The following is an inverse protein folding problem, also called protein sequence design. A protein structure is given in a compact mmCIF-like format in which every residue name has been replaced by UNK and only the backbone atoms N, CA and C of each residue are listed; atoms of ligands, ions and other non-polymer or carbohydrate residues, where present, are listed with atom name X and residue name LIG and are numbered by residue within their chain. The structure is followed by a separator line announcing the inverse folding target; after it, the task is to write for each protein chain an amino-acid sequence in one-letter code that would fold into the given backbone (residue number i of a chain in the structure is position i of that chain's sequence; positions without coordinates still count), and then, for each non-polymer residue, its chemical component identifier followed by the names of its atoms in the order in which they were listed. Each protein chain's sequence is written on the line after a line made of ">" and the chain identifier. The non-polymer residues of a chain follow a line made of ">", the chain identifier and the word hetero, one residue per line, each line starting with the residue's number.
data_IF_705547246810
#
_entry.id   IF_705547246810
#
_cell.length_a   1.000
_cell.length_b   1.000
_cell.length_c   1.000
_cell.angle_alpha   90.00
_cell.angle_beta   90.00
_cell.angle_gamma   90.00
#
_symmetry.space_group_name_H-M   'P 1'
#
loop_
_entity.id
_entity.type
_entity.pdbx_description
1 polymer ?
#
# COMPACT_ATOMS: atom_id res chain seq x y z
N UNK A 1 30.27 10.96 -7.26
CA UNK A 1 29.18 10.45 -6.27
C UNK A 1 29.95 11.30 -4.80
N UNK A 2 29.12 12.25 -4.29
CA UNK A 2 29.82 12.40 -2.88
C UNK A 2 29.99 11.27 -1.91
N UNK A 3 31.64 11.93 -1.34
CA UNK A 3 31.83 10.56 -0.43
C UNK A 3 30.71 10.14 0.21
N UNK A 4 30.30 9.21 0.97
CA UNK A 4 29.56 8.35 1.22
C UNK A 4 30.40 8.47 2.80
N UNK A 5 29.25 9.10 3.29
CA UNK A 5 29.73 9.67 5.12
C UNK A 5 29.67 8.68 5.82
N UNK A 6 31.18 7.83 6.48
CA UNK A 6 31.28 6.89 6.97
C UNK A 6 30.02 6.53 8.22
N UNK A 7 29.54 7.68 8.62
CA UNK A 7 28.90 7.85 9.77
C UNK A 7 27.35 7.69 9.75
N UNK A 8 26.94 7.48 7.91
CA UNK A 8 25.58 7.73 7.92
C UNK A 8 24.55 6.87 8.52
N UNK A 9 23.47 7.26 9.16
CA UNK A 9 22.22 5.78 9.78
C UNK A 9 21.98 5.16 8.41
N UNK A 10 22.32 4.07 8.62
CA UNK A 10 21.26 2.83 7.58
C UNK A 10 19.98 3.76 7.02
N UNK A 11 19.58 3.73 5.73
CA UNK A 11 18.06 4.44 5.57
C UNK A 11 17.54 3.09 5.88
N UNK A 12 15.86 3.78 6.07
CA UNK A 12 14.87 2.53 6.33
C UNK A 12 13.76 1.96 4.68
N UNK A 13 14.99 1.83 4.13
CA UNK A 13 14.12 1.02 2.74
C UNK A 13 15.39 0.04 2.31
N UNK A 14 14.79 -0.98 1.77
CA UNK A 14 15.28 -2.13 1.22
C UNK A 14 14.60 -2.33 -0.48
N UNK A 15 15.59 -2.80 -1.07
CA UNK A 15 15.58 -2.87 -2.43
C UNK A 15 15.14 -4.80 -2.65
N UNK A 16 13.62 -4.91 -3.23
CA UNK A 16 13.38 -5.96 -3.98
C UNK A 16 13.92 -6.29 -5.15
N UNK A 17 14.59 -7.25 -5.67
CA UNK A 17 15.10 -7.30 -6.81
C UNK A 17 13.72 -7.27 -7.86
N UNK A 18 14.08 -6.57 -9.08
CA UNK A 18 13.04 -7.04 -10.11
C UNK A 18 14.04 -8.30 -10.95
N UNK A 19 12.92 -9.89 -11.09
CA UNK A 19 13.26 -10.98 -11.57
C UNK A 19 13.87 -10.67 -12.89
N UNK A 20 14.86 -11.82 -13.50
CA UNK A 20 15.22 -11.15 -15.02
C UNK A 20 14.48 -11.99 -15.89
N UNK A 21 13.34 -12.69 -15.52
CA UNK A 21 12.54 -13.33 -16.25
C UNK A 21 11.21 -12.45 -15.97
N UNK A 22 10.51 -12.29 -17.64
CA UNK A 22 9.47 -11.35 -17.73
C UNK A 22 8.05 -11.62 -16.78
N UNK A 23 7.62 -10.62 -16.68
CA UNK A 23 6.45 -11.10 -16.01
C UNK A 23 5.03 -11.90 -17.03
N UNK A 24 4.67 -12.95 -16.42
CA UNK A 24 3.40 -13.74 -16.82
C UNK A 24 2.46 -12.87 -17.09
N UNK A 25 2.24 -12.59 -18.65
CA UNK A 25 1.03 -12.04 -19.43
C UNK A 25 0.36 -12.96 -19.62
N UNK A 26 -1.28 -12.82 -19.53
CA UNK A 26 -2.69 -12.87 -19.87
C UNK A 26 -3.28 -12.07 -20.50
N UNK A 27 -4.56 -12.92 -21.18
CA UNK A 27 -5.89 -11.83 -21.56
C UNK A 27 -6.12 -11.45 -20.19
N UNK A 28 -6.66 -10.21 -19.95
CA UNK A 28 -7.30 -9.43 -19.23
C UNK A 28 -8.56 -9.70 -18.63
N UNK A 29 -9.27 -10.44 -17.93
CA UNK A 29 -10.75 -10.16 -17.57
C UNK A 29 -11.53 -9.16 -17.68
N UNK A 30 -12.34 -9.15 -18.67
CA UNK A 30 -13.30 -7.57 -19.00
C UNK A 30 -14.32 -7.13 -18.48
N UNK A 31 -15.11 -6.47 -18.22
CA UNK A 31 -16.05 -5.89 -18.17
C UNK A 31 -17.66 -6.40 -18.38
N UNK A 32 -17.80 -7.02 -19.38
CA UNK A 32 -18.72 -7.32 -20.12
C UNK A 32 -19.58 -8.34 -20.03
N UNK A 33 -18.92 -9.02 -19.43
CA UNK A 33 -19.43 -10.84 -18.69
C UNK A 33 -19.19 -10.34 -17.15
N UNK A 34 -20.16 -11.38 -16.64
CA UNK A 34 -20.18 -11.60 -15.29
C UNK A 34 -19.46 -13.00 -15.22
N UNK A 35 -18.03 -13.22 -14.80
CA UNK A 35 -17.47 -14.53 -14.56
C UNK A 35 -16.41 -15.01 -13.63
N UNK A 36 -16.80 -14.18 -12.73
CA UNK A 36 -15.49 -14.02 -11.18
C UNK A 36 -16.65 -13.60 -10.01
N UNK A 37 -15.85 -13.41 -9.11
CA UNK A 37 -16.56 -12.75 -7.91
C UNK A 37 -16.42 -11.49 -8.05
N UNK A 38 -17.66 -10.89 -7.26
CA UNK A 38 -17.91 -9.30 -7.56
C UNK A 38 -18.60 -8.90 -6.37
N UNK A 39 -18.09 -7.96 -5.47
CA UNK A 39 -18.63 -7.59 -3.99
C UNK A 39 -17.62 -6.43 -3.74
N UNK A 40 -17.83 -6.45 -2.27
CA UNK A 40 -16.87 -5.75 -1.32
C UNK A 40 -16.24 -6.01 -0.23
N UNK A 41 -15.32 -5.85 -0.27
CA UNK A 41 -14.39 -6.14 1.12
C UNK A 41 -14.60 -4.88 2.32
N UNK A 42 -15.15 -5.27 3.18
CA UNK A 42 -14.67 -3.74 4.29
C UNK A 42 -13.91 -4.24 5.32
N UNK A 43 -12.79 -3.60 6.02
CA UNK A 43 -12.25 -3.79 6.54
C UNK A 43 -11.37 -2.79 7.32
N UNK A 44 -10.64 -2.23 8.39
CA UNK A 44 -9.83 -1.36 8.81
C UNK A 44 -8.49 -1.42 8.80
N UNK A 45 -8.23 -0.44 8.99
CA UNK A 45 -6.64 -0.08 8.76
C UNK A 45 -6.44 0.62 10.06
N UNK A 46 -5.36 -0.02 10.81
CA UNK A 46 -5.08 0.66 12.21
C UNK A 46 -3.70 1.13 12.06
N UNK A 47 -3.58 2.21 13.01
CA UNK A 47 -2.35 3.09 12.54
C UNK A 47 -1.18 1.66 13.51
N UNK A 48 0.17 1.27 13.15
CA UNK A 48 1.13 0.54 14.24
C UNK A 48 1.94 1.16 14.03
N UNK A 49 2.58 1.88 13.09
CA UNK A 49 3.58 3.15 13.23
C UNK A 49 3.23 4.27 14.59
N UNK A 50 4.37 5.06 15.25
CA UNK A 50 3.96 5.94 16.22
C UNK A 50 2.79 6.94 15.38
N UNK A 51 3.16 7.19 14.11
CA UNK A 51 2.07 8.54 13.54
C UNK A 51 2.42 8.07 11.85
N UNK A 52 1.01 8.13 11.39
CA UNK A 52 0.59 8.17 9.89
C UNK A 52 0.19 9.50 9.45
N UNK A 53 0.83 9.90 8.62
CA UNK A 53 0.66 11.63 7.51
C UNK A 53 0.35 11.06 6.27
N UNK A 54 -0.56 11.27 5.70
CA UNK A 54 -1.39 11.46 4.10
C UNK A 54 -1.49 13.02 4.15
N UNK A 55 -0.59 13.51 3.12
CA UNK A 55 -0.46 15.21 2.66
C UNK A 55 -1.79 15.49 2.34
N UNK A 56 -2.28 16.42 2.43
CA UNK A 56 -3.45 17.14 1.31
C UNK A 56 -2.58 17.97 0.29
N UNK A 57 -1.32 18.39 0.27
CA UNK A 57 -1.04 19.10 -0.84
C UNK A 57 -0.90 20.49 -0.73
N UNK A 58 -1.98 20.58 1.04
CA UNK A 58 -1.97 22.30 1.48
C UNK A 58 -0.83 22.22 2.54
N UNK A 59 -0.82 23.62 3.04
CA UNK A 59 -0.60 24.01 4.29
C UNK A 59 -1.22 24.62 5.10
N UNK A 60 -0.79 24.78 6.44
CA UNK A 60 -1.82 26.02 7.47
C UNK A 60 -0.81 26.13 7.95
N UNK A 61 -0.90 27.89 8.72
CA UNK A 61 0.31 28.61 9.53
C UNK A 61 -1.03 29.30 10.39
N UNK A 62 0.13 29.60 11.31
CA UNK A 62 -0.01 30.34 12.97
C UNK A 62 0.71 31.54 13.09
N UNK A 63 0.25 32.71 12.60
CA UNK A 63 1.29 33.80 12.62
C UNK A 63 1.97 34.01 14.28
N UNK A 64 0.92 33.81 15.08
CA UNK A 64 1.16 34.10 16.75
C UNK A 64 1.79 32.85 17.25
N UNK A 65 2.11 31.91 16.48
CA UNK A 65 3.61 30.95 17.31
C UNK A 65 4.32 31.53 17.32
N UNK A 66 4.99 30.76 18.38
CA UNK A 66 6.32 31.37 19.25
C UNK A 66 6.93 30.31 20.24
N UNK A 67 8.26 30.26 19.85
CA UNK A 67 9.39 29.62 21.25
C UNK A 67 9.35 28.16 20.04
N UNK A 68 9.09 26.97 20.12
CA UNK A 68 9.30 25.46 20.00
C UNK A 68 7.52 25.26 19.10
N UNK A 69 6.91 26.35 19.07
CA UNK A 69 6.02 26.15 17.93
C UNK A 69 6.06 26.65 16.74
N UNK A 70 5.75 25.51 15.67
CA UNK A 70 5.78 26.05 14.23
C UNK A 70 5.12 26.65 13.82
N UNK A 71 4.99 27.63 12.57
CA UNK A 71 4.51 28.70 12.33
C UNK A 71 3.66 28.41 10.99
N UNK A 72 4.13 26.88 10.58
CA UNK A 72 3.96 26.61 9.40
C UNK A 72 4.26 25.03 9.13
N UNK A 73 2.92 24.70 9.05
CA UNK A 73 2.99 22.66 8.97
C UNK A 73 2.65 22.62 7.71
N UNK A 74 2.17 21.31 7.30
CA UNK A 74 1.84 20.23 5.98
C UNK A 74 0.38 19.56 6.84
N UNK A 75 -0.52 19.81 6.09
CA UNK A 75 -1.71 19.66 6.53
C UNK A 75 -2.09 17.84 6.29
N UNK A 76 -2.79 17.01 7.10
CA UNK A 76 -3.21 15.47 6.75
C UNK A 76 -4.47 16.22 6.35
N UNK A 77 -4.70 15.03 4.92
CA UNK A 77 -5.62 14.86 3.76
C UNK A 77 -7.21 15.13 4.47
N UNK A 78 -7.95 15.84 4.17
CA UNK A 78 -9.16 16.02 4.35
C UNK A 78 -10.24 16.13 3.08
N UNK A 79 -11.64 15.68 3.37
CA UNK A 79 -12.58 15.58 2.68
C UNK A 79 -13.55 16.42 3.39
N UNK A 80 -14.46 17.10 2.31
CA UNK A 80 -15.13 17.68 2.90
C UNK A 80 -15.11 18.01 4.66
N UNK A 81 -13.69 18.52 4.84
CA UNK A 81 -13.55 18.57 6.57
C UNK A 81 -12.69 17.71 7.56
N UNK A 82 -13.24 16.35 7.06
CA UNK A 82 -13.43 15.02 7.52
C UNK A 82 -11.53 14.80 7.16
N UNK A 83 -10.98 14.23 8.16
CA UNK A 83 -9.88 12.96 7.77
C UNK A 83 -10.18 12.17 7.24
N UNK A 84 -9.14 11.65 5.85
CA UNK A 84 -9.60 10.59 5.26
C UNK A 84 -8.33 10.06 4.83
N UNK A 85 -8.11 8.92 4.41
CA UNK A 85 -7.40 8.28 3.48
C UNK A 85 -7.46 7.80 2.21
N UNK A 86 -7.14 8.91 0.91
CA UNK A 86 -7.27 8.57 -0.32
C UNK A 86 -7.64 7.53 -0.68
N UNK A 87 -8.83 6.89 -1.56
CA UNK A 87 -8.80 5.38 -1.86
C UNK A 87 -7.40 5.03 -3.04
N UNK A 88 -7.26 6.06 -3.73
CA UNK A 88 -5.53 6.36 -4.26
C UNK A 88 -4.60 5.76 -4.03
N UNK A 89 -4.41 6.49 -2.92
CA UNK A 89 -3.16 6.30 -1.99
C UNK A 89 -3.26 4.79 -1.42
N UNK A 90 -4.41 4.65 -1.28
CA UNK A 90 -4.87 2.84 -0.50
C UNK A 90 -4.24 2.16 -1.91
N UNK A 91 -5.21 1.77 -2.74
CA UNK A 91 -5.20 1.72 -4.53
C UNK A 91 -3.22 1.75 -4.68
N UNK A 92 -2.78 2.76 -4.75
CA UNK A 92 -1.30 2.95 -4.79
C UNK A 92 -0.13 1.97 -4.13
N UNK A 93 -0.33 1.82 -3.04
CA UNK A 93 0.19 1.15 -2.18
C UNK A 93 0.06 -0.19 -2.18
N UNK A 94 -1.04 -0.86 -2.17
CA UNK A 94 -1.38 -2.21 -2.54
C UNK A 94 -0.57 -2.76 -3.16
N UNK A 95 -1.15 -1.88 -4.73
CA UNK A 95 -0.83 -2.52 -5.92
C UNK A 95 0.86 -2.28 -6.42
N UNK A 96 1.99 -1.81 -5.39
CA UNK A 96 3.16 -1.35 -5.38
C UNK A 96 3.69 -2.76 -5.32
N UNK A 97 2.67 -3.71 -3.67
CA UNK A 97 3.17 -4.64 -3.28
C UNK A 97 2.71 -5.84 -4.25
N UNK A 98 1.86 -5.77 -4.81
CA UNK A 98 1.22 -6.72 -5.72
C UNK A 98 2.39 -6.45 -7.00
N UNK A 99 1.99 -5.80 -7.54
CA UNK A 99 3.76 -5.49 -8.33
C UNK A 99 5.13 -6.46 -7.93
N UNK A 100 5.28 -6.44 -7.07
CA UNK A 100 6.46 -6.72 -6.30
C UNK A 100 6.56 -8.71 -6.22
N UNK A 101 5.37 -8.80 -5.36
CA UNK A 101 4.97 -10.34 -5.21
C UNK A 101 4.87 -10.94 -6.15
N UNK A 102 4.54 -10.84 -7.23
CA UNK A 102 3.73 -11.57 -9.00
C UNK A 102 4.42 -11.50 -10.15
N UNK A 103 5.75 -10.60 -10.10
CA UNK A 103 6.95 -10.48 -10.95
C UNK A 103 5.80 -9.35 -11.82
N UNK A 104 5.25 -8.50 -11.32
CA UNK A 104 4.45 -7.55 -12.47
C UNK A 104 5.66 -6.56 -13.07
N UNK A 105 5.17 -5.84 -14.10
CA UNK A 105 5.92 -4.63 -14.82
C UNK A 105 5.72 -3.81 -13.51
N UNK A 106 6.78 -2.65 -13.83
CA UNK A 106 7.09 -1.97 -12.75
C UNK A 106 5.86 -0.44 -13.45
N UNK A 107 4.52 -0.04 -13.07
CA UNK A 107 3.90 1.30 -13.22
C UNK A 107 4.07 2.40 -12.89
N UNK A 108 5.09 2.72 -12.13
CA UNK A 108 5.77 4.22 -11.35
C UNK A 108 6.95 3.96 -11.83
N UNK A 109 7.83 4.70 -12.25
CA UNK A 109 9.34 4.99 -12.53
C UNK A 109 9.29 6.40 -13.00
N UNK A 110 10.59 6.80 -12.55
CA UNK A 110 10.67 8.58 -13.57
C UNK A 110 11.25 8.21 -14.39
N UNK A 111 10.91 9.30 -15.53
CA UNK A 111 12.02 9.48 -16.70
C UNK A 111 13.06 9.25 -16.71
N UNK A 112 14.06 8.45 -17.28
CA UNK A 112 15.41 8.35 -16.88
C UNK A 112 15.82 7.25 -16.06
N UNK A 113 14.53 6.52 -15.34
CA UNK A 113 15.03 5.12 -14.49
C UNK A 113 15.21 4.31 -15.69
N UNK A 114 16.19 3.51 -15.51
CA UNK A 114 16.28 2.04 -16.13
C UNK A 114 15.77 0.92 -15.82
N UNK A 115 14.53 0.84 -16.74
CA UNK A 115 13.46 -0.76 -16.18
C UNK A 115 13.92 -1.92 -17.27
N UNK A 116 13.96 -3.12 -16.75
CA UNK A 116 14.20 -3.89 -17.66
C UNK A 116 12.97 -3.83 -19.16
N UNK A 117 13.86 -3.75 -19.87
CA UNK A 117 12.28 -4.38 -21.61
C UNK A 117 11.25 -5.06 -21.34
N UNK A 118 11.46 -6.08 -20.54
CA UNK A 118 10.62 -7.05 -20.05
C UNK A 118 9.67 -6.18 -19.31
N UNK A 119 10.07 -6.03 -18.08
CA UNK A 119 9.05 -5.34 -17.24
C UNK A 119 8.52 -3.44 -17.30
N UNK A 120 8.78 -3.53 -18.13
CA UNK A 120 8.21 -2.22 -18.78
C UNK A 120 6.59 -1.90 -18.66
N UNK A 121 5.82 -0.65 -18.60
CA UNK A 121 4.45 -0.25 -17.99
C UNK A 121 3.98 -1.38 -19.15
N UNK A 122 3.10 -1.95 -18.88
CA UNK A 122 1.78 -2.69 -19.99
C UNK A 122 1.24 -1.69 -20.26
N UNK A 123 0.42 -1.75 -21.51
CA UNK A 123 -0.49 -0.91 -22.69
C UNK A 123 -1.55 -1.92 -22.60
N UNK A 124 -2.93 -1.49 -23.06
CA UNK A 124 -4.03 -1.98 -23.48
C UNK A 124 -4.78 -1.08 -24.17
N UNK A 125 -5.52 -1.77 -25.65
CA UNK A 125 -5.98 -1.08 -27.01
C UNK A 125 -6.97 -1.95 -26.77
N UNK A 126 -8.59 -1.32 -26.68
CA UNK A 126 -9.17 -1.95 -27.05
C UNK A 126 -9.78 -2.68 -28.48
N UNK A 127 -10.30 -3.84 -28.65
CA UNK A 127 -9.90 -4.55 -29.56
C UNK A 127 -8.87 -5.48 -30.13
N UNK A 128 -7.46 -4.72 -29.40
CA UNK A 128 -6.20 -5.40 -29.80
C UNK A 128 -6.09 -6.32 -28.77
N UNK A 129 -5.62 -7.78 -29.02
CA UNK A 129 -5.37 -9.05 -27.89
C UNK A 129 -3.87 -8.53 -27.51
N UNK A 130 -4.10 -7.83 -26.26
CA UNK A 130 -3.14 -7.30 -25.54
C UNK A 130 -3.25 -8.30 -24.05
N UNK A 131 -1.74 -8.80 -23.72
CA UNK A 131 -1.61 -9.28 -22.29
C UNK A 131 -1.20 -8.82 -21.43
N UNK A 132 -1.72 -8.72 -20.59
CA UNK A 132 -1.53 -7.70 -19.35
C UNK A 132 -0.46 -9.10 -17.98
N UNK A 133 -0.06 -8.19 -17.28
CA UNK A 133 0.67 -8.83 -16.24
C UNK A 133 -0.04 -8.77 -14.91
N UNK A 134 -0.47 -9.61 -14.07
CA UNK A 134 -1.23 -10.23 -12.75
C UNK A 134 -1.71 -8.56 -12.25
N UNK A 135 -1.39 -7.67 -12.23
CA UNK A 135 -1.02 -6.32 -11.23
C UNK A 135 -1.84 -5.17 -12.05
N UNK A 136 -1.65 -5.35 -13.79
CA UNK A 136 -2.11 -4.89 -14.71
C UNK A 136 -3.62 -5.28 -14.73
N UNK A 137 -3.76 -6.76 -14.96
CA UNK A 137 -4.83 -7.26 -14.88
C UNK A 137 -5.89 -6.84 -13.85
N UNK A 138 -5.63 -6.60 -12.52
CA UNK A 138 -6.60 -6.78 -11.43
C UNK A 138 -6.62 -5.12 -11.29
N UNK A 139 -5.51 -4.19 -11.50
CA UNK A 139 -5.87 -2.53 -10.74
C UNK A 139 -5.74 -1.78 -12.06
N UNK A 140 -5.98 -2.29 -13.44
CA UNK A 140 -6.16 -1.66 -14.37
C UNK A 140 -4.89 -0.79 -14.79
N UNK A 141 -4.73 -0.35 -16.08
CA UNK A 141 -4.29 0.20 -16.98
C UNK A 141 -4.68 1.13 -17.97
N UNK A 142 -3.96 1.79 -18.60
CA UNK A 142 -4.67 2.77 -19.83
C UNK A 142 -5.07 2.19 -20.74
N UNK A 143 -6.64 2.83 -21.04
CA UNK A 143 -7.63 2.10 -22.23
C UNK A 143 -7.69 0.72 -21.14
N UNK A 144 -7.90 0.45 -19.98
CA UNK A 144 -8.73 -0.80 -19.05
C UNK A 144 -8.70 -0.26 -17.78
N UNK A 145 -10.17 -0.27 -17.50
CA UNK A 145 -10.32 0.08 -16.24
C UNK A 145 -10.44 -1.01 -15.39
N UNK A 146 -9.49 -1.09 -13.87
CA UNK A 146 -9.32 -1.86 -13.18
C UNK A 146 -10.34 -3.11 -13.07
N UNK A 147 -10.41 -4.26 -11.78
CA UNK A 147 -11.30 -4.74 -11.53
C UNK A 147 -11.29 -4.44 -10.07
N UNK A 148 -10.93 -3.79 -9.07
CA UNK A 148 -10.23 -3.17 -8.11
C UNK A 148 -10.58 -1.96 -7.85
N UNK A 149 -11.28 -1.99 -7.17
CA UNK A 149 -11.51 0.26 -6.46
C UNK A 149 -11.71 0.02 -4.95
N UNK A 150 -10.84 1.27 -4.85
CA UNK A 150 -10.39 1.36 -3.41
C UNK A 150 -11.63 2.91 -3.09
N UNK A 151 -12.42 2.90 -1.99
CA UNK A 151 -12.81 4.12 -1.23
C UNK A 151 -11.81 4.99 -0.46
N UNK A 152 -12.32 5.80 -0.32
CA UNK A 152 -11.83 6.75 0.45
C UNK A 152 -11.91 5.85 1.85
N UNK A 153 -10.69 6.01 2.85
CA UNK A 153 -10.97 5.46 3.65
C UNK A 153 -11.21 6.62 4.76
N UNK A 154 -12.11 6.50 6.07
CA UNK A 154 -12.61 7.53 6.94
C UNK A 154 -12.64 7.23 8.06
N UNK A 155 -12.11 7.56 9.20
CA UNK A 155 -12.03 7.63 10.61
C UNK A 155 -12.88 6.65 11.44
N UNK A 156 -12.26 5.98 12.20
CA UNK A 156 -13.47 4.86 13.03
C UNK A 156 -13.52 5.88 14.82
N UNK A 157 -14.23 6.55 14.80
CA UNK A 157 -14.14 7.16 16.16
C UNK A 157 -13.58 8.63 15.99
N UNK A 158 -13.37 9.58 17.15
CA UNK A 158 -12.76 10.62 17.42
C UNK A 158 -11.21 9.99 16.74
N UNK A 159 -10.53 10.70 16.21
CA UNK A 159 -8.91 10.74 15.63
C UNK A 159 -7.99 12.39 16.22
N UNK A 160 -7.04 12.04 16.77
CA UNK A 160 -6.18 13.01 17.38
C UNK A 160 -5.05 13.47 16.11
N UNK A 161 -5.17 13.98 15.92
CA UNK A 161 -3.96 14.80 15.13
C UNK A 161 -2.75 15.78 16.10
N UNK A 162 -1.39 14.92 15.58
CA UNK A 162 -0.62 15.94 16.55
C UNK A 162 0.77 16.41 15.17
N UNK A 163 0.95 17.94 15.28
CA UNK A 163 1.82 18.49 14.77
C UNK A 163 3.45 18.03 15.25
N UNK A 164 3.92 17.11 14.19
CA UNK A 164 5.17 16.54 14.34
C UNK A 164 6.54 17.22 13.35
N UNK A 165 7.67 17.42 13.59
CA UNK A 165 8.74 17.74 13.35
C UNK A 165 9.43 16.64 12.57
N UNK A 166 9.72 16.48 11.54
CA UNK A 166 10.17 15.79 10.92
C UNK A 166 11.32 15.70 9.97
N UNK A 167 12.85 15.41 10.06
CA UNK A 167 13.78 15.80 8.90
C UNK A 167 13.14 15.88 7.58
N UNK A 168 13.44 16.96 6.57
CA UNK A 168 13.34 16.91 5.21
C UNK A 168 13.56 15.88 4.49
N UNK A 169 12.09 15.62 3.25
CA UNK A 169 12.82 14.59 2.61
C UNK A 169 13.10 15.07 1.77
N UNK A 170 14.37 14.95 1.09
CA UNK A 170 15.17 15.27 -0.34
C UNK A 170 14.70 13.66 -1.45
N UNK A 171 14.38 14.92 -2.34
CA UNK A 171 14.59 13.77 -3.78
C UNK A 171 15.21 12.47 -3.50
N UNK A 172 14.64 11.41 -3.62
CA UNK A 172 14.87 10.02 -3.75
C UNK A 172 16.13 9.97 -4.68
N UNK A 173 17.36 9.53 -4.41
CA UNK A 173 18.58 8.72 -5.26
C UNK A 173 17.88 8.19 -6.08
N UNK A 174 18.77 8.15 -7.56
CA UNK A 174 18.43 7.07 -8.57
C UNK A 174 18.35 6.12 -7.82
N UNK A 175 17.19 5.12 -8.32
CA UNK A 175 17.06 3.66 -8.24
C UNK A 175 18.19 2.89 -8.11
N UNK A 176 18.67 1.77 -7.76
CA UNK A 176 19.27 0.99 -8.02
C UNK A 176 18.85 0.27 -9.07
N UNK A 177 19.18 0.27 -10.49
CA UNK A 177 18.75 -0.48 -11.59
C UNK A 177 18.54 -1.78 -11.03
N UNK A 178 17.25 -2.30 -12.06
CA UNK A 178 16.31 -3.41 -11.62
C UNK A 178 16.15 -3.78 -10.45
N UNK A 179 15.63 -2.86 -9.58
CA UNK A 179 15.04 -2.92 -7.34
C UNK A 179 14.02 -2.27 -7.69
N UNK A 180 13.10 -2.55 -7.06
CA UNK A 180 12.18 -1.68 -6.35
C UNK A 180 11.99 -1.60 -5.17
N UNK A 181 12.18 -0.29 -4.66
CA UNK A 181 12.62 0.49 -3.37
C UNK A 181 10.91 0.47 -2.21
N UNK A 182 11.46 -0.75 -1.14
CA UNK A 182 10.21 -0.54 -0.31
C UNK A 182 10.67 -0.16 1.24
N UNK A 183 9.76 0.71 1.74
CA UNK A 183 10.21 0.83 3.37
C UNK A 183 9.70 0.02 4.07
N UNK A 184 10.34 -0.13 5.20
CA UNK A 184 10.46 -1.23 6.32
C UNK A 184 9.63 -0.52 7.49
N UNK A 185 9.18 -1.33 8.27
CA UNK A 185 8.53 -0.63 9.48
C UNK A 185 9.63 -0.64 10.88
N UNK A 186 9.67 0.53 11.15
CA UNK A 186 10.60 0.61 12.12
C UNK A 186 10.65 1.69 13.24
N UNK A 187 10.94 1.86 14.44
CA UNK A 187 10.39 2.36 15.16
C UNK A 187 10.66 3.59 14.79
N UNK A 188 9.50 4.82 15.37
CA UNK A 188 9.93 6.17 14.91
C UNK A 188 10.90 6.95 15.57
N UNK A 189 11.94 7.80 15.32
CA UNK A 189 12.77 8.49 16.40
C UNK A 189 12.46 9.72 16.34
N UNK A 190 11.71 10.14 17.77
CA UNK A 190 11.16 11.54 17.93
C UNK A 190 12.41 12.31 18.13
N UNK A 191 12.27 13.72 17.66
CA UNK A 191 13.67 14.66 17.66
C UNK A 191 13.11 15.73 18.83
N UNK A 192 14.18 15.76 19.67
CA UNK A 192 14.39 15.91 20.55
C UNK A 192 14.29 17.80 20.27
N UNK A 193 14.51 18.72 19.91
CA UNK A 193 14.52 19.44 19.44
C UNK A 193 13.17 20.15 18.91
N UNK A 194 12.23 20.92 19.09
CA UNK A 194 11.00 20.91 18.53
C UNK A 194 11.35 22.17 17.54
N UNK A 195 12.06 23.27 17.83
CA UNK A 195 12.29 24.71 17.28
C UNK A 195 12.39 24.22 15.59
N UNK A 196 11.77 25.67 15.34
CA UNK A 196 12.01 25.82 13.79
C UNK A 196 13.78 25.47 13.47
N UNK A 197 13.96 24.82 12.10
CA UNK A 197 14.81 24.84 11.88
C UNK A 197 15.22 24.62 10.33
N UNK A 198 16.57 25.21 9.74
CA UNK A 198 16.82 24.51 8.24
C UNK A 198 16.84 23.37 8.13
N UNK A 199 16.20 22.52 7.14
CA UNK A 199 16.24 20.80 6.97
C UNK A 199 14.94 19.91 7.52
N UNK A 200 14.41 20.75 8.04
CA UNK A 200 13.00 20.02 8.96
C UNK A 200 11.56 20.71 8.65
N UNK A 201 10.79 19.92 8.54
CA UNK A 201 9.20 20.45 7.89
C UNK A 201 8.59 19.78 9.78
N UNK A 202 7.59 20.37 9.40
CA UNK A 202 6.29 20.06 10.48
C UNK A 202 4.98 19.61 9.49
N UNK A 203 4.63 18.56 9.79
CA UNK A 203 3.29 17.57 9.48
C UNK A 203 2.04 17.64 10.44
N UNK A 204 0.87 17.27 10.18
CA UNK A 204 0.48 17.30 10.86
C UNK A 204 -0.17 15.25 10.87
N UNK A 205 0.11 14.69 11.66
CA UNK A 205 0.01 13.08 11.73
C UNK A 205 -1.04 12.77 12.48
N UNK A 206 -1.52 11.37 12.41
CA UNK A 206 -2.60 10.65 13.15
C UNK A 206 -1.65 9.87 13.99
N UNK A 207 -2.13 10.03 15.40
CA UNK A 207 -1.26 9.14 16.41
C UNK A 207 -1.46 7.28 15.92
N UNK A 208 -0.90 7.06 16.53
CA UNK A 208 -0.63 5.51 16.89
C UNK A 208 -1.92 4.92 17.01
N UNK A 209 -2.61 3.93 17.08
CA UNK A 209 -3.79 2.99 17.16
C UNK A 209 -5.23 3.71 16.61
N UNK A 210 -5.08 4.73 16.22
CA UNK A 210 -6.21 5.41 15.35
C UNK A 210 -6.62 4.33 13.50
N UNK A 211 -8.31 4.11 13.58
CA UNK A 211 -8.27 2.94 13.15
C UNK A 211 -9.16 3.85 11.83
N UNK A 212 -9.34 3.33 11.01
CA UNK A 212 -10.01 3.70 9.51
C UNK A 212 -10.56 2.74 9.48
N UNK A 213 -11.92 3.24 8.52
CA UNK A 213 -12.67 2.24 7.71
C UNK A 213 -12.65 2.61 6.76
N UNK A 214 -12.06 1.27 5.81
CA UNK A 214 -11.87 1.06 4.41
C UNK A 214 -13.28 -0.15 4.11
N UNK A 215 -12.89 0.46 2.22
CA UNK A 215 -13.74 -0.49 1.55
C UNK A 215 -13.35 -0.86 0.42
N UNK A 216 -13.13 -1.60 -0.39
CA UNK A 216 -12.60 -2.03 -1.48
C UNK A 216 -13.50 -3.14 -2.20
N UNK A 217 -14.13 -2.06 -3.68
CA UNK A 217 -14.99 -2.66 -4.55
C UNK A 217 -14.25 -3.82 -5.26
N UNK A 218 -14.66 -4.63 -5.33
CA UNK A 218 -13.83 -5.79 -6.29
C UNK A 218 -15.33 -5.98 -7.53
N UNK A 219 -14.39 -6.64 -8.68
CA UNK A 219 -15.60 -6.54 -10.19
C UNK A 219 -14.95 -7.86 -10.69
N UNK A 220 -15.55 -9.51 -11.22
CA UNK A 220 -14.93 -10.36 -11.84
C UNK A 220 -13.78 -10.64 -11.40
N UNK A 221 -13.38 -10.74 -9.86
CA UNK A 221 -12.21 -11.34 -9.32
C UNK A 221 -12.21 -12.69 -9.35
N UNK A 222 -10.95 -13.52 -9.44
CA UNK A 222 -11.00 -14.86 -9.21
C UNK A 222 -10.37 -15.01 -7.24
N UNK A 223 -10.76 -15.99 -6.88
CA UNK A 223 -11.02 -16.45 -5.98
C UNK A 223 -9.00 -15.82 -5.66
N UNK A 224 -8.37 -16.67 -5.89
CA UNK A 224 -6.67 -16.65 -6.24
C UNK A 224 -6.20 -14.91 -6.32
N UNK A 225 -6.89 -13.80 -7.21
CA UNK A 225 -6.79 -12.71 -6.99
C UNK A 225 -7.38 -11.83 -5.89
N UNK A 226 -8.64 -12.57 -5.19
CA UNK A 226 -8.67 -11.59 -3.71
C UNK A 226 -7.79 -12.59 -2.79
N UNK A 227 -6.82 -13.48 -2.31
CA UNK A 227 -5.96 -13.90 -1.71
C UNK A 227 -4.37 -13.36 -2.16
N UNK A 228 -4.50 -12.87 -3.59
CA UNK A 228 -3.42 -11.78 -3.64
C UNK A 228 -2.86 -10.64 -2.92
N UNK A 229 -4.48 -9.96 -2.76
CA UNK A 229 -4.83 -8.94 -1.94
C UNK A 229 -4.60 -9.16 -0.68
N UNK A 230 -5.26 -10.28 -0.19
CA UNK A 230 -4.91 -10.29 1.10
C UNK A 230 -3.55 -10.18 1.48
N UNK A 231 -2.58 -11.47 0.86
CA UNK A 231 -1.41 -10.81 0.61
C UNK A 231 -0.53 -9.44 0.94
N UNK A 232 -1.19 -8.90 -0.13
CA UNK A 232 -0.24 -7.29 0.15
C UNK A 232 -1.25 -6.24 0.84
N UNK A 233 -2.12 -6.83 1.58
CA UNK A 233 -2.34 -6.09 2.90
C UNK A 233 -2.06 -6.72 4.17
N UNK A 234 -0.78 -7.52 3.70
CA UNK A 234 0.05 -7.87 4.94
C UNK A 234 -0.06 -8.96 5.63
N UNK A 235 -1.19 -9.86 5.07
CA UNK A 235 -1.83 -11.03 5.80
C UNK A 235 -1.00 -11.95 5.27
N UNK A 236 -0.79 -13.26 6.19
CA UNK A 236 0.09 -14.39 5.81
C UNK A 236 -0.53 -15.39 6.20
N UNK A 237 -0.75 -16.84 5.85
CA UNK A 237 -1.41 -17.95 6.25
C UNK A 237 -0.11 -18.85 7.16
N UNK A 238 -0.40 -18.72 8.32
CA UNK A 238 0.21 -19.72 9.33
C UNK A 238 -1.52 -20.92 9.78
N UNK A 239 -0.53 -22.25 9.14
CA UNK A 239 -1.50 -23.49 9.25
C UNK A 239 -2.90 -23.07 9.26
N UNK A 240 -3.77 -22.47 10.17
CA UNK A 240 -5.21 -22.57 10.19
C UNK A 240 -5.78 -20.92 10.35
N UNK A 241 -4.65 -20.20 10.49
CA UNK A 241 -4.70 -18.76 10.54
C UNK A 241 -4.24 -17.87 9.86
N UNK A 242 -4.76 -17.00 10.05
CA UNK A 242 -4.77 -15.44 8.99
C UNK A 242 -3.63 -14.76 10.39
N UNK A 243 -2.59 -14.51 10.09
CA UNK A 243 -1.83 -13.83 10.37
C UNK A 243 -1.13 -12.38 9.71
N UNK A 244 -0.52 -11.39 10.54
CA UNK A 244 0.25 -10.30 10.21
C UNK A 244 1.71 -10.62 9.75
N UNK A 245 2.02 -10.66 8.50
CA UNK A 245 3.24 -11.53 8.71
C UNK A 245 4.28 -9.82 7.90
N UNK A 246 3.90 -8.85 7.77
CA UNK A 246 4.39 -7.41 7.59
C UNK A 246 3.58 -6.31 7.84
N UNK A 247 3.65 -5.10 7.95
CA UNK A 247 2.89 -3.96 8.01
C UNK A 247 2.79 -2.92 6.74
N UNK A 248 2.26 -3.09 5.40
CA UNK A 248 1.84 -2.43 4.53
C UNK A 248 2.29 -0.63 4.75
N UNK A 249 2.79 -0.22 3.82
CA UNK A 249 3.04 1.50 4.43
C UNK A 249 2.24 2.51 3.68
N UNK A 250 1.58 3.06 4.13
CA UNK A 250 0.32 4.07 3.66
C UNK A 250 0.91 5.81 3.82
N UNK A 251 0.39 6.65 2.43
CA UNK A 251 0.69 7.92 2.91
C UNK A 251 2.17 8.42 2.52
N UNK A 252 2.48 9.75 3.01
CA UNK A 252 3.98 9.76 2.82
C UNK A 252 4.59 9.69 4.26
N UNK A 253 6.02 10.66 4.53
CA UNK A 253 6.82 10.70 4.93
C UNK A 253 7.44 9.05 5.69
N UNK A 254 7.24 8.17 4.73
CA UNK A 254 7.75 6.55 4.78
C UNK A 254 9.00 6.40 4.94
N UNK A 255 10.40 7.32 4.59
CA UNK A 255 11.56 7.34 4.85
C UNK A 255 11.76 7.70 6.52
N UNK A 256 10.83 8.56 6.95
CA UNK A 256 10.81 9.22 8.77
C UNK A 256 10.19 7.67 9.44
N UNK A 257 9.87 6.42 8.80
CA UNK A 257 8.84 5.27 9.42
C UNK A 257 7.56 5.73 9.98
N UNK A 258 7.17 6.43 9.44
CA UNK A 258 5.21 6.62 9.29
C UNK A 258 4.71 5.76 8.71
N UNK A 259 3.64 5.33 8.87
CA UNK A 259 2.55 5.21 7.65
C UNK A 259 2.43 3.32 7.59
N UNK A 260 3.18 2.61 8.75
CA UNK A 260 2.68 1.43 8.96
C UNK A 260 1.88 1.07 9.73
N UNK A 261 0.41 0.16 9.20
CA UNK A 261 -0.90 0.04 9.19
C UNK A 261 -1.07 -1.56 9.34
N UNK A 262 -1.76 -1.87 9.83
CA UNK A 262 -2.39 -3.47 10.23
C UNK A 262 -3.81 -3.99 9.73
N UNK A 263 -3.99 -4.70 9.04
CA UNK A 263 -5.48 -4.81 8.39
C UNK A 263 -6.48 -5.65 9.94
N UNK A 264 -7.61 -5.48 9.48
CA UNK A 264 -8.48 -6.11 10.59
C UNK A 264 -9.73 -6.09 10.42
N UNK A 265 -10.50 -6.78 11.22
CA UNK A 265 -11.72 -6.79 11.44
C UNK A 265 -12.70 -6.78 9.71
N UNK A 266 -12.46 -8.07 8.99
CA UNK A 266 -12.76 -7.93 7.57
C UNK A 266 -14.80 -8.24 7.50
N UNK A 267 -15.09 -7.96 6.43
CA UNK A 267 -16.45 -8.35 6.38
C UNK A 267 -16.17 -8.24 4.98
N UNK A 268 -16.98 -9.83 4.36
CA UNK A 268 -17.10 -9.67 3.01
C UNK A 268 -18.45 -9.78 2.53
N UNK A 269 -18.76 -9.13 1.62
CA UNK A 269 -20.16 -8.88 0.35
C UNK A 269 -19.72 -9.54 -0.64
N UNK A 270 -20.56 -10.86 -0.64
CA UNK A 270 -20.34 -11.50 -1.92
C UNK A 270 -21.80 -11.26 -2.83
N UNK A 271 -21.68 -10.84 -4.21
CA UNK A 271 -22.56 -10.77 -5.33
C UNK A 271 -22.33 -11.75 -6.85
N UNK A 272 -22.92 -12.21 -7.04
CA UNK A 272 -22.75 -13.46 -8.05
C UNK A 272 -23.12 -14.62 -7.66
N UNK A 273 -23.22 -15.31 -8.69
CA UNK A 273 -23.42 -16.68 -8.79
C UNK A 273 -23.11 -17.14 -9.86
N UNK A 274 -23.71 -18.38 -10.47
CA UNK A 274 -23.89 -19.20 -11.80
C UNK A 274 -25.12 -18.94 -11.82
N UNK A 275 -26.82 -18.02 -11.24
CA UNK A 275 -27.74 -17.74 -11.11
C UNK A 275 -28.10 -16.53 -10.99
N UNK A 276 -29.17 -16.09 -11.38
CA UNK A 276 -29.98 -14.54 -11.28
C UNK A 276 -29.69 -14.40 -10.00
N UNK A 277 -30.66 -15.59 -8.89
CA UNK A 277 -30.97 -15.59 -7.75
C UNK A 277 -29.40 -15.40 -6.62
N UNK A 278 -28.50 -15.68 -7.37
CA UNK A 278 -27.11 -15.79 -6.24
C UNK A 278 -26.47 -14.03 -6.62
N UNK A 279 -26.91 -13.54 -8.24
CA UNK A 279 -27.00 -11.92 -8.00
C UNK A 279 -27.51 -11.81 -7.28
N UNK A 280 -28.66 -11.22 -7.54
CA UNK A 280 -29.88 -10.68 -6.25
C UNK A 280 -29.72 -10.50 -4.60
N UNK A 281 -29.32 -12.06 -4.46
CA UNK A 281 -28.99 -12.06 -3.07
C UNK A 281 -27.63 -11.98 -2.76
N UNK A 282 -27.14 -10.57 -1.97
CA UNK A 282 -26.20 -10.71 -1.07
C UNK A 282 -25.47 -11.39 -0.31
N UNK A 283 -24.12 -12.45 -0.22
CA UNK A 283 -24.32 -12.97 0.97
C UNK A 283 -22.67 -12.49 1.15
N UNK A 284 -23.48 -12.33 2.69
CA UNK A 284 -22.36 -11.10 3.50
C UNK A 284 -21.74 -12.47 4.35
N UNK A 285 -20.56 -12.76 4.67
CA UNK A 285 -19.48 -12.83 5.66
C UNK A 285 -18.59 -11.95 6.58
N UNK A 286 -18.95 -12.56 7.53
CA UNK A 286 -18.08 -11.60 8.97
C UNK A 286 -17.82 -12.39 9.33
N UNK A 287 -16.85 -11.61 11.22
CA UNK A 287 -15.92 -12.80 11.97
C UNK A 287 -15.26 -13.78 11.46
N UNK A 288 -15.44 -15.02 11.89
CA UNK A 288 -15.09 -16.30 11.53
C UNK A 288 -15.42 -16.92 10.02
N UNK A 289 -16.43 -16.86 9.95
CA UNK A 289 -16.92 -17.20 8.21
C UNK A 289 -15.99 -15.97 7.33
N UNK A 290 -15.66 -15.01 7.56
CA UNK A 290 -15.04 -14.14 6.66
C UNK A 290 -13.25 -14.01 6.65
N UNK A 291 -13.24 -14.94 7.51
CA UNK A 291 -11.24 -15.48 8.08
C UNK A 291 -11.34 -16.52 7.27
N UNK A 292 -12.42 -17.32 7.45
CA UNK A 292 -12.00 -18.17 6.61
C UNK A 292 -12.34 -18.35 5.24
N UNK A 293 -13.26 -17.40 4.46
CA UNK A 293 -13.14 -17.37 2.79
C UNK A 293 -11.73 -16.68 3.01
N UNK A 294 -11.06 -15.60 3.36
CA UNK A 294 -9.81 -15.03 3.19
C UNK A 294 -8.73 -16.19 2.96
N UNK A 295 -8.75 -17.44 4.24
CA UNK A 295 -7.81 -18.18 4.16
C UNK A 295 -7.81 -19.12 2.78
N UNK A 296 -8.89 -19.24 2.26
CA UNK A 296 -9.75 -20.50 1.39
C UNK A 296 -9.11 -19.20 0.20
N UNK A 297 -9.15 -18.29 -0.21
CA UNK A 297 -8.82 -17.18 -1.09
C UNK A 297 -7.13 -17.72 -1.32
N UNK A 298 -6.41 -16.93 0.05
CA UNK A 298 -4.75 -17.05 0.29
C UNK A 298 -4.46 -18.07 -0.29
N UNK A 299 -5.01 -19.48 0.28
CA UNK A 299 -4.68 -20.79 -0.43
C UNK A 299 -4.82 -21.52 -1.82
N UNK A 300 -5.97 -20.55 -2.97
CA UNK A 300 -5.96 -20.68 -4.16
C UNK A 300 -4.79 -19.69 -4.76
N UNK A 301 -4.54 -18.62 -4.07
CA UNK A 301 -3.48 -17.96 -4.79
C UNK A 301 -2.07 -18.62 -4.77
N UNK A 302 -1.78 -19.12 -3.89
CA UNK A 302 -0.48 -20.12 -3.36
C UNK A 302 -0.54 -20.98 -4.58
N UNK A 303 -1.92 -22.25 -4.66
CA UNK A 303 -1.95 -22.89 -5.74
C UNK A 303 -1.66 -22.41 -7.47
N UNK A 304 -2.25 -21.53 -7.40
CA UNK A 304 -2.43 -20.39 -9.05
C UNK A 304 -1.28 -20.52 -9.28
N UNK A 305 -0.30 -20.22 -8.93
CA UNK A 305 1.29 -19.69 -9.46
C UNK A 305 1.38 -18.33 -9.65
N UNK A 306 0.83 -17.51 -9.05
CA UNK A 306 0.05 -16.23 -9.07
C UNK A 306 1.38 -15.52 -8.47
N UNK A 307 2.09 -15.72 -7.13
CA UNK A 307 2.79 -14.97 -6.44
C UNK A 307 4.07 -16.04 -6.91
N UNK A 308 4.61 -14.45 -7.39
CA UNK A 308 6.08 -15.35 -7.85
C UNK A 308 7.46 -15.73 -6.81
N UNK A 309 7.55 -16.72 -6.08
CA UNK A 309 8.15 -17.38 -5.22
C UNK A 309 9.20 -17.33 -4.78
N UNK A 310 10.26 -16.58 -5.53
CA UNK A 310 11.63 -15.86 -5.24
C UNK A 310 11.29 -14.65 -4.46
N UNK A 311 10.38 -13.91 -5.55
CA UNK A 311 10.32 -12.53 -4.96
C UNK A 311 9.04 -12.23 -3.90
N UNK A 312 8.49 -13.22 -3.34
CA UNK A 312 7.37 -13.39 -2.73
C UNK A 312 8.68 -13.55 -0.79
N UNK A 313 9.43 -14.51 -1.31
CA UNK A 313 10.33 -14.81 -0.27
C UNK A 313 11.39 -13.87 0.06
N UNK A 314 11.73 -13.53 -0.91
CA UNK A 314 12.78 -12.14 -0.53
C UNK A 314 11.41 -11.05 -0.10
N UNK A 315 10.73 -10.44 -0.46
CA UNK A 315 9.72 -9.17 -0.14
C UNK A 315 9.26 -9.43 1.37
N UNK A 316 8.78 -10.54 1.70
CA UNK A 316 8.38 -11.70 3.17
C UNK A 316 10.03 -11.14 4.16
N UNK A 317 10.96 -11.30 3.64
CA UNK A 317 12.11 -11.53 4.86
C UNK A 317 12.29 -9.86 4.84
N UNK A 318 12.34 -9.54 4.19
CA UNK A 318 13.01 -7.77 4.04
C UNK A 318 11.78 -7.09 4.80
N UNK A 319 10.46 -6.95 4.51
CA UNK A 319 9.51 -6.27 5.10
C UNK A 319 8.98 -6.50 6.59
N UNK A 320 9.43 -7.61 6.55
CA UNK A 320 9.14 -8.04 8.11
C UNK A 320 9.30 -6.72 9.09
N UNK A 321 8.42 -6.35 10.06
CA UNK A 321 8.95 -5.04 11.16
C UNK A 321 10.10 -5.04 11.89
N UNK A 322 10.84 -4.30 12.23
CA UNK A 322 12.08 -4.03 12.58
C UNK A 322 11.76 -3.98 13.78
N UNK A 323 13.08 -4.10 14.94
CA UNK A 323 12.73 -2.93 16.11
C UNK A 323 13.62 -2.39 16.61
N UNK A 324 14.22 -2.31 15.39
CA UNK A 324 15.17 -0.74 15.63
C UNK A 324 14.89 0.53 15.19
N UNK A 325 15.39 1.47 15.49
CA UNK A 325 14.74 3.04 15.41
C UNK A 325 15.26 3.77 13.92
N UNK A 326 14.57 4.42 13.77
CA UNK A 326 14.57 5.10 12.11
C UNK A 326 15.46 5.92 12.34
N UNK A 327 16.39 6.24 11.11
CA UNK A 327 17.66 7.36 11.16
C UNK A 327 16.94 8.80 11.76
N UNK A 328 17.91 9.45 12.51
CA UNK A 328 17.54 10.87 12.77
C UNK A 328 17.55 11.82 12.03
N UNK A 329 18.84 11.97 11.36
CA UNK A 329 19.60 12.46 10.44
C UNK A 329 18.90 12.49 9.15
N UNK A 330 19.30 14.03 8.14
CA UNK A 330 19.06 13.95 7.04
C UNK A 330 19.70 13.24 6.23
N UNK A 331 19.65 12.91 5.61
CA UNK A 331 20.29 11.98 4.16
C UNK A 331 19.71 12.01 3.00
#
# INVERSE_FOLDING_TARGET
>A
MPPRNPNAEPKPFVWVPIPSEGPQRREPTTHERFVGLTGVLEFTLTVNSAYLFVGSGAYEFDPNARGDRPDVWYTFYRRNGQLCIPGTSLKGAIRSIVEAITNSCVSQYKRGEEIPLSHQRCSYRPGKQENLCPACRLFGVAGLRGRVHFADAIPVGRIETEIIKIGELWEPSRQEEQNRKFYQAKRYAELSDKRPQTGYRFVEAVKREASFQCRMYFENVAEAELGLLFFALGCEKDEEKVVIGFTPKIGGAKPRCLGAVVFGKPKVVLRGGSTLKDFLHARSLTGDGAIRFLQQCMQKCQESGLIHKSSWEKFRSEMRDRDEFCPRGMY
#
